data_IF_065372230406
#
_entry.id   IF_065372230406
#
_cell.length_a   1.000
_cell.length_b   1.000
_cell.length_c   1.000
_cell.angle_alpha   90.00
_cell.angle_beta   90.00
_cell.angle_gamma   90.00
#
_symmetry.space_group_name_H-M   'P 1'
#
loop_
_entity.id
_entity.type
_entity.pdbx_description
1 polymer ?
#
# COMPACT_ATOMS: atom_id res chain seq x y z
N UNK A 1 -21.93 -6.84 -25.67
CA UNK A 1 -21.11 -5.77 -26.43
C UNK A 1 -21.34 -4.17 -25.88
N UNK A 2 -20.25 -3.14 -25.66
CA UNK A 2 -20.39 -2.12 -24.96
C UNK A 2 -21.35 -1.26 -25.68
N UNK A 3 -22.08 -0.52 -25.73
CA UNK A 3 -22.42 0.96 -26.36
C UNK A 3 -21.38 1.80 -26.90
N UNK A 4 -20.75 2.40 -27.61
CA UNK A 4 -20.20 3.61 -27.79
C UNK A 4 -20.56 4.57 -27.74
N UNK A 5 -22.17 5.18 -27.37
CA UNK A 5 -22.40 6.51 -27.31
C UNK A 5 -22.83 6.36 -25.87
N UNK A 6 -23.17 5.02 -25.15
CA UNK A 6 -23.21 4.85 -23.62
C UNK A 6 -21.89 5.58 -23.14
N UNK A 7 -20.37 4.39 -23.57
CA UNK A 7 -19.40 4.68 -22.85
C UNK A 7 -18.97 6.18 -23.15
N UNK A 8 -19.36 6.73 -24.11
CA UNK A 8 -18.48 8.29 -24.62
C UNK A 8 -19.70 9.05 -23.50
N UNK A 9 -20.53 9.16 -23.31
CA UNK A 9 -21.24 9.51 -22.61
C UNK A 9 -20.54 9.63 -20.76
N UNK A 10 -20.16 8.57 -20.71
CA UNK A 10 -19.74 8.55 -19.06
C UNK A 10 -18.13 8.78 -18.91
N UNK A 11 -17.67 8.73 -20.31
CA UNK A 11 -15.87 9.73 -20.34
C UNK A 11 -16.17 10.66 -20.12
N UNK A 12 -17.55 11.70 -20.85
CA UNK A 12 -17.68 13.01 -21.08
C UNK A 12 -18.30 13.63 -19.40
N UNK A 13 -18.61 12.93 -18.46
CA UNK A 13 -18.45 12.87 -16.86
C UNK A 13 -17.34 12.89 -15.87
N UNK A 14 -16.15 12.51 -16.55
CA UNK A 14 -15.13 12.37 -15.59
C UNK A 14 -13.62 13.19 -16.45
N UNK A 15 -13.59 13.59 -18.02
CA UNK A 15 -12.95 14.15 -18.55
C UNK A 15 -12.79 15.46 -18.37
N UNK A 16 -11.70 16.13 -18.27
CA UNK A 16 -11.71 17.67 -18.64
C UNK A 16 -12.03 18.16 -19.96
N UNK A 17 -12.84 19.20 -19.90
CA UNK A 17 -13.19 19.83 -21.65
C UNK A 17 -11.84 20.83 -22.06
N UNK A 18 -10.54 20.95 -20.92
CA UNK A 18 -9.70 21.37 -21.39
C UNK A 18 -8.14 20.66 -20.95
N UNK A 19 -8.34 19.43 -22.34
CA UNK A 19 -7.22 18.81 -21.99
C UNK A 19 -6.04 19.00 -22.23
N UNK A 20 -4.52 18.93 -21.28
CA UNK A 20 -3.09 19.07 -21.71
C UNK A 20 -2.81 18.41 -22.90
N UNK A 21 -2.39 18.91 -24.00
CA UNK A 21 -2.07 18.23 -25.26
C UNK A 21 -0.70 17.82 -25.24
N UNK A 22 0.29 18.54 -24.12
CA UNK A 22 1.43 17.33 -23.80
C UNK A 22 1.35 16.11 -23.09
N UNK A 23 0.17 16.21 -22.39
CA UNK A 23 -0.07 14.61 -21.39
C UNK A 23 -0.41 13.54 -22.82
N UNK A 24 -1.31 14.06 -23.95
CA UNK A 24 -1.65 12.98 -24.66
C UNK A 24 -0.82 12.74 -25.99
N UNK A 25 0.26 13.91 -26.17
CA UNK A 25 1.70 13.43 -26.25
C UNK A 25 2.68 12.50 -26.15
N UNK A 26 2.81 12.47 -24.55
CA UNK A 26 3.40 11.68 -23.68
C UNK A 26 2.83 10.40 -24.17
N UNK A 27 1.68 10.15 -24.31
CA UNK A 27 0.95 9.02 -23.80
C UNK A 27 1.03 8.22 -25.78
N UNK A 28 0.89 9.03 -26.31
CA UNK A 28 1.13 8.51 -27.94
C UNK A 28 2.24 8.02 -27.97
N UNK A 29 3.55 8.82 -27.46
CA UNK A 29 5.13 8.96 -27.46
C UNK A 29 5.13 6.89 -27.00
N UNK A 30 4.65 6.89 -25.42
CA UNK A 30 5.52 5.57 -24.73
C UNK A 30 4.37 4.38 -25.64
N UNK A 31 2.83 5.16 -26.31
CA UNK A 31 2.86 3.61 -27.02
C UNK A 31 3.87 3.38 -28.06
N UNK A 32 4.17 4.27 -29.48
CA UNK A 32 4.90 4.08 -29.93
C UNK A 32 6.35 3.15 -29.56
N UNK A 33 7.11 4.16 -28.35
CA UNK A 33 8.31 3.33 -27.60
C UNK A 33 8.24 1.66 -27.66
N UNK A 34 6.92 1.38 -26.98
CA UNK A 34 6.74 -0.03 -26.72
C UNK A 34 6.54 -0.91 -27.87
N UNK A 35 5.64 -0.42 -28.75
CA UNK A 35 5.50 -1.10 -30.06
C UNK A 35 6.97 -1.05 -31.17
N UNK A 36 7.45 -0.26 -31.22
CA UNK A 36 8.95 -0.06 -31.52
C UNK A 36 10.20 -0.92 -30.59
N UNK A 37 10.01 -0.72 -29.95
CA UNK A 37 11.45 -0.84 -28.72
C UNK A 37 10.95 -1.87 -27.65
N UNK A 38 9.56 -2.22 -27.14
CA UNK A 38 9.60 -2.49 -25.90
C UNK A 38 10.09 -4.14 -25.53
N UNK A 39 10.18 -5.18 -26.50
CA UNK A 39 10.26 -6.25 -26.14
C UNK A 39 11.74 -6.05 -25.53
N UNK A 40 13.13 -5.41 -26.82
CA UNK A 40 14.15 -5.30 -25.78
C UNK A 40 14.30 -4.33 -24.85
N UNK A 41 13.30 -3.51 -24.42
CA UNK A 41 13.54 -2.63 -23.57
C UNK A 41 12.98 -3.61 -22.08
N UNK A 42 12.19 -4.28 -22.02
CA UNK A 42 11.44 -4.86 -20.59
C UNK A 42 12.70 -6.29 -20.68
N UNK A 43 13.26 -7.03 -21.28
CA UNK A 43 13.99 -8.07 -21.67
C UNK A 43 15.00 -7.61 -20.97
N UNK A 44 15.88 -6.51 -21.05
CA UNK A 44 16.84 -5.93 -20.51
C UNK A 44 16.41 -5.72 -19.00
N UNK A 45 15.45 -5.07 -19.02
CA UNK A 45 14.96 -4.86 -17.41
C UNK A 45 14.60 -5.85 -16.56
N UNK A 46 13.91 -6.97 -17.25
CA UNK A 46 13.82 -8.19 -16.82
C UNK A 46 14.77 -9.08 -16.41
N UNK A 47 15.73 -9.04 -16.93
CA UNK A 47 17.86 -9.76 -17.46
C UNK A 47 18.00 -8.87 -16.06
N UNK A 48 17.68 -7.60 -15.74
CA UNK A 48 18.81 -6.67 -14.57
C UNK A 48 18.35 -6.98 -13.42
N UNK A 49 16.76 -7.46 -13.42
CA UNK A 49 16.22 -7.73 -12.28
C UNK A 49 16.40 -9.32 -11.80
N UNK A 50 16.53 -9.60 -12.27
CA UNK A 50 16.73 -11.04 -12.01
C UNK A 50 18.43 -11.33 -11.36
N UNK A 51 19.35 -10.38 -11.98
CA UNK A 51 20.54 -10.37 -11.14
C UNK A 51 20.24 -9.77 -9.78
N UNK A 52 19.45 -8.50 -9.62
CA UNK A 52 19.47 -8.07 -8.69
C UNK A 52 18.74 -8.59 -7.21
N UNK A 53 17.97 -9.37 -8.08
CA UNK A 53 17.03 -10.45 -6.83
C UNK A 53 18.28 -11.32 -6.46
N UNK A 54 19.19 -11.99 -7.30
CA UNK A 54 19.83 -12.82 -6.77
C UNK A 54 20.97 -12.22 -5.94
N UNK A 55 21.06 -11.06 -6.39
CA UNK A 55 22.28 -10.57 -5.84
C UNK A 55 21.93 -9.69 -4.12
N UNK A 56 20.51 -9.45 -3.82
CA UNK A 56 19.95 -9.66 -2.44
C UNK A 56 19.72 -10.45 -1.47
N UNK A 57 19.41 -11.86 -2.52
CA UNK A 57 18.92 -12.92 -1.44
C UNK A 57 20.63 -13.37 -0.97
N UNK A 58 21.98 -12.83 -1.38
CA UNK A 58 23.48 -12.97 -1.03
C UNK A 58 23.50 -11.93 0.16
N UNK A 59 23.23 -11.10 0.18
CA UNK A 59 23.17 -10.27 1.52
C UNK A 59 22.70 -10.83 3.10
N UNK A 60 23.05 -10.80 4.10
CA UNK A 60 22.91 -11.77 5.03
C UNK A 60 21.83 -11.29 5.62
N UNK A 61 20.81 -11.91 6.05
CA UNK A 61 19.37 -10.73 6.92
C UNK A 61 18.31 -11.00 5.48
N UNK A 62 18.53 -10.38 4.87
CA UNK A 62 17.68 -10.41 3.41
C UNK A 62 17.15 -11.43 2.68
N UNK A 63 15.79 -11.25 2.55
CA UNK A 63 15.47 -12.61 1.51
C UNK A 63 14.26 -11.78 0.35
N UNK A 64 14.85 -12.13 -0.49
CA UNK A 64 13.84 -11.61 -2.02
C UNK A 64 12.65 -12.66 -1.70
N UNK A 65 11.43 -12.50 -1.68
CA UNK A 65 10.34 -12.95 -1.77
C UNK A 65 9.82 -13.87 -3.05
N UNK A 66 9.90 -14.70 -3.91
CA UNK A 66 9.26 -15.37 -5.21
C UNK A 66 8.60 -16.70 -4.88
N UNK A 67 9.37 -17.71 -4.27
CA UNK A 67 7.95 -18.74 -4.19
C UNK A 67 6.71 -18.62 -3.36
N UNK A 68 6.70 -17.53 -2.37
CA UNK A 68 5.98 -17.53 -1.34
C UNK A 68 4.54 -16.84 -2.16
N UNK A 69 4.78 -16.04 -2.81
CA UNK A 69 3.66 -15.22 -3.51
C UNK A 69 2.96 -16.20 -4.52
N UNK A 70 3.22 -17.43 -5.21
CA UNK A 70 2.79 -18.28 -6.39
C UNK A 70 2.14 -19.64 -6.00
N UNK A 71 1.28 -19.65 -4.54
CA UNK A 71 1.15 -21.25 -3.48
C UNK A 71 -0.49 -20.91 -3.65
N UNK A 72 -0.95 -19.82 -3.90
CA UNK A 72 -2.53 -19.59 -3.85
C UNK A 72 -3.13 -19.89 -4.66
N UNK A 73 -4.48 -19.68 -4.83
CA UNK A 73 -5.36 -19.83 -6.14
C UNK A 73 -4.94 -18.06 -6.43
N UNK A 74 -5.24 -18.35 -8.00
CA UNK A 74 -5.29 -17.30 -8.71
C UNK A 74 -3.51 -16.53 -9.07
N UNK A 75 -2.65 -17.25 -8.74
CA UNK A 75 -1.24 -16.61 -8.52
C UNK A 75 -0.68 -17.25 -10.08
N UNK A 76 -0.48 -16.65 -11.00
CA UNK A 76 -0.08 -17.41 -12.16
C UNK A 76 1.42 -17.74 -12.24
N UNK A 77 2.05 -16.06 -12.08
CA UNK A 77 3.45 -15.87 -12.22
C UNK A 77 3.82 -15.01 -11.31
N UNK A 78 4.79 -14.20 -10.95
CA UNK A 78 5.32 -13.19 -10.19
C UNK A 78 6.01 -12.12 -11.31
N UNK A 79 5.53 -10.41 -10.87
CA UNK A 79 6.45 -9.56 -11.54
C UNK A 79 7.63 -9.07 -10.85
N UNK A 80 8.78 -9.53 -11.71
CA UNK A 80 10.10 -9.75 -11.23
C UNK A 80 10.76 -8.37 -11.28
N UNK A 81 10.14 -7.14 -11.48
CA UNK A 81 10.44 -6.11 -11.44
C UNK A 81 9.90 -5.27 -10.16
N UNK A 82 8.76 -6.21 -9.33
CA UNK A 82 8.68 -5.74 -7.84
C UNK A 82 9.72 -6.55 -7.58
N UNK A 83 10.80 -6.29 -6.96
CA UNK A 83 11.85 -6.68 -5.84
C UNK A 83 11.44 -6.11 -4.26
N UNK A 84 10.48 -7.15 -3.90
CA UNK A 84 10.29 -7.31 -2.30
C UNK A 84 10.88 -7.96 -1.71
N UNK A 85 11.57 -7.36 -0.33
CA UNK A 85 12.86 -7.74 0.23
C UNK A 85 12.34 -8.05 1.55
N UNK A 86 12.15 -9.17 2.24
CA UNK A 86 11.53 -9.48 3.53
C UNK A 86 12.83 -9.00 4.46
N UNK A 87 13.07 -8.38 5.19
CA UNK A 87 14.09 -7.35 6.44
C UNK A 87 13.73 -8.55 8.01
N UNK A 88 12.86 -9.20 7.99
CA UNK A 88 12.99 -10.20 9.68
C UNK A 88 13.96 -10.43 9.81
N UNK A 89 15.43 -11.12 9.15
CA UNK A 89 16.04 -11.77 9.43
C UNK A 89 16.94 -10.96 9.79
N UNK A 90 17.27 -9.54 9.90
CA UNK A 90 17.99 -8.38 10.17
C UNK A 90 17.03 -8.25 12.06
N UNK A 91 16.56 -8.77 12.06
CA UNK A 91 15.33 -8.19 13.43
C UNK A 91 14.70 -6.35 13.53
N UNK A 92 14.80 -5.76 12.19
CA UNK A 92 14.34 -4.83 12.01
C UNK A 92 12.84 -4.58 11.16
N UNK A 93 12.52 -3.51 11.21
CA UNK A 93 10.87 -3.02 10.58
C UNK A 93 11.44 -2.20 9.00
N UNK A 94 10.79 -2.49 7.65
CA UNK A 94 10.78 -2.29 6.66
C UNK A 94 11.12 -0.92 6.96
N UNK A 95 9.77 0.03 7.63
CA UNK A 95 9.71 1.05 7.88
C UNK A 95 10.83 2.00 8.16
N UNK A 96 12.04 1.44 9.31
CA UNK A 96 13.13 1.66 9.15
C UNK A 96 13.96 1.81 8.43
N UNK A 97 14.14 0.25 7.63
CA UNK A 97 15.13 0.87 6.75
C UNK A 97 14.73 1.66 5.68
N UNK A 98 13.71 1.93 5.67
CA UNK A 98 13.02 2.79 4.46
C UNK A 98 14.03 4.02 4.96
N UNK A 99 13.61 4.56 6.16
CA UNK A 99 13.69 6.01 6.61
C UNK A 99 15.46 5.93 6.79
N UNK A 100 15.73 4.36 7.43
CA UNK A 100 17.66 4.49 7.18
C UNK A 100 18.17 4.82 5.16
N UNK A 101 17.67 3.89 4.86
CA UNK A 101 17.95 4.37 3.11
C UNK A 101 17.96 5.52 2.63
N UNK A 102 17.07 6.39 2.93
CA UNK A 102 16.56 7.93 2.51
C UNK A 102 17.43 8.51 3.08
N UNK A 103 18.16 8.39 4.65
CA UNK A 103 18.85 9.57 5.43
C UNK A 103 20.48 9.28 5.04
N UNK A 104 20.83 8.00 4.60
CA UNK A 104 22.02 7.68 4.57
C UNK A 104 22.54 7.57 2.59
N UNK A 105 21.53 6.97 1.92
CA UNK A 105 21.80 6.64 0.64
C UNK A 105 21.35 7.30 -0.53
N UNK A 106 19.90 8.46 -0.24
CA UNK A 106 19.04 9.19 -0.77
C UNK A 106 18.02 8.44 -1.63
N UNK A 107 17.93 7.26 -1.11
CA UNK A 107 17.05 5.78 -1.85
C UNK A 107 15.28 6.14 -1.24
N UNK A 108 14.38 5.80 -2.04
CA UNK A 108 12.80 6.14 -1.66
C UNK A 108 12.55 4.57 -2.04
N UNK A 109 11.95 3.32 -1.52
CA UNK A 109 11.67 2.05 -1.79
C UNK A 109 10.46 2.55 -2.03
N UNK A 110 9.84 1.73 -2.90
CA UNK A 110 8.12 1.60 -3.71
C UNK A 110 7.08 1.59 -2.53
N UNK A 111 8.09 1.01 -1.59
CA UNK A 111 6.69 0.25 -0.30
C UNK A 111 7.97 -0.17 0.76
N UNK A 112 7.29 0.09 1.69
CA UNK A 112 7.94 -0.55 3.22
C UNK A 112 6.51 -0.67 3.92
N UNK A 113 6.75 -1.78 4.89
CA UNK A 113 5.78 -2.56 5.77
C UNK A 113 6.41 -2.90 6.73
N UNK A 114 6.23 -3.35 7.79
CA UNK A 114 6.79 -3.75 9.42
C UNK A 114 7.50 -4.88 9.05
N UNK A 115 7.37 -5.65 8.04
CA UNK A 115 8.45 -6.64 7.78
C UNK A 115 9.32 -6.29 6.54
N UNK A 116 9.00 -5.86 5.43
CA UNK A 116 9.55 -5.72 4.06
C UNK A 116 9.73 -4.40 3.35
N UNK A 117 10.71 -4.29 2.64
CA UNK A 117 10.82 -2.82 1.70
C UNK A 117 10.45 -4.13 0.10
N UNK A 118 10.03 -2.63 -0.53
CA UNK A 118 9.88 -3.48 -1.89
C UNK A 118 10.86 -1.97 -2.73
N UNK A 119 11.57 -2.24 -3.71
CA UNK A 119 12.76 -1.80 -4.46
C UNK A 119 11.41 -2.01 -6.04
N UNK A 120 11.16 -1.00 -6.62
CA UNK A 120 10.89 -1.15 -8.32
C UNK A 120 11.72 -0.49 -9.17
N UNK A 121 11.64 -1.72 -10.17
CA UNK A 121 12.83 -1.45 -11.07
C UNK A 121 11.79 -1.79 -12.27
N UNK A 122 12.29 -0.46 -13.03
CA UNK A 122 11.74 0.01 -14.63
C UNK A 122 13.05 -0.28 -15.91
N UNK A 123 12.28 -0.30 -16.86
CA UNK A 123 13.38 -0.31 -18.30
C UNK A 123 14.44 1.06 -17.94
N UNK A 124 14.25 1.15 -16.89
CA UNK A 124 15.03 3.06 -17.15
C UNK A 124 15.92 2.50 -16.00
N UNK A 125 16.07 1.86 -15.49
CA UNK A 125 17.18 1.43 -14.81
C UNK A 125 18.50 0.62 -14.94
N UNK A 126 19.17 0.97 -14.35
CA UNK A 126 20.65 0.01 -15.43
C UNK A 126 21.74 -0.33 -14.20
N UNK A 127 22.86 -1.13 -14.43
CA UNK A 127 24.06 -1.46 -13.19
C UNK A 127 24.37 -0.42 -12.91
N UNK A 128 24.33 0.82 -12.79
CA UNK A 128 24.55 2.40 -12.19
C UNK A 128 23.82 1.89 -11.31
N UNK A 129 22.47 2.10 -11.62
CA UNK A 129 21.17 2.36 -10.33
C UNK A 129 20.90 1.44 -9.68
N UNK A 130 21.35 -0.08 -10.22
CA UNK A 130 21.18 -0.60 -9.39
C UNK A 130 22.17 -1.22 -8.23
N UNK A 131 23.54 -0.81 -8.66
CA UNK A 131 24.92 -0.67 -8.02
C UNK A 131 24.44 -0.19 -6.63
N UNK A 132 23.96 0.64 -7.05
CA UNK A 132 23.91 1.95 -5.57
C UNK A 132 22.70 1.45 -4.67
N UNK A 133 21.53 0.59 -5.41
CA UNK A 133 20.56 -0.05 -4.21
C UNK A 133 21.92 -1.37 -3.62
N UNK A 134 22.08 -1.47 -4.35
CA UNK A 134 23.05 -2.82 -3.80
C UNK A 134 23.64 -2.54 -2.61
N UNK A 135 24.47 -1.64 -2.90
CA UNK A 135 25.32 -0.97 -2.02
C UNK A 135 24.22 -0.47 -0.53
N UNK A 136 23.72 0.45 -0.80
CA UNK A 136 22.67 0.87 0.04
C UNK A 136 21.87 -0.18 1.00
N UNK A 137 21.54 -1.61 0.51
CA UNK A 137 21.14 -2.67 1.12
C UNK A 137 22.50 -3.37 2.14
N UNK A 138 23.52 -3.84 1.70
CA UNK A 138 24.44 -4.15 2.13
C UNK A 138 25.13 -3.14 3.80
N UNK A 139 25.39 -1.84 3.23
CA UNK A 139 25.43 -0.60 4.78
C UNK A 139 24.36 -1.01 5.94
N UNK A 140 23.01 -1.07 4.93
CA UNK A 140 21.83 -0.75 6.00
C UNK A 140 21.77 -2.06 6.80
N UNK A 141 22.31 -3.37 5.74
CA UNK A 141 22.39 -4.71 6.59
C UNK A 141 23.65 -4.75 8.07
N UNK A 142 24.30 -4.05 7.47
CA UNK A 142 25.45 -4.09 8.46
C UNK A 142 25.04 -3.03 9.48
N UNK A 143 23.93 -2.43 9.49
CA UNK A 143 24.21 -1.02 10.16
C UNK A 143 22.69 -2.03 11.10
N UNK A 144 22.21 -2.77 10.88
CA UNK A 144 21.09 -3.81 11.36
C UNK A 144 20.82 -3.44 13.17
N UNK A 145 22.08 -3.34 13.51
CA UNK A 145 22.38 -3.92 14.73
C UNK A 145 21.90 -2.70 15.73
N UNK A 146 21.93 -1.66 15.34
CA UNK A 146 22.11 -0.32 15.96
C UNK A 146 20.67 0.25 16.02
N UNK A 147 19.99 -0.48 15.29
CA UNK A 147 18.46 -0.01 15.27
C UNK A 147 17.44 -0.16 16.49
N UNK A 148 16.47 0.32 16.56
CA UNK A 148 15.79 -0.13 18.19
C UNK A 148 14.74 -1.06 17.08
N UNK A 149 14.47 -1.80 18.58
CA UNK A 149 13.61 -3.31 18.40
C UNK A 149 12.17 -2.81 17.70
N UNK A 150 12.11 -3.09 16.57
CA UNK A 150 10.58 -2.44 16.30
C UNK A 150 9.29 -2.81 16.77
N UNK A 151 8.51 -1.64 17.23
CA UNK A 151 6.84 -2.65 17.61
C UNK A 151 6.34 -3.32 16.59
N UNK A 152 5.93 -4.20 17.60
CA UNK A 152 4.73 -5.29 17.51
C UNK A 152 3.28 -4.74 16.86
N UNK A 153 2.84 -5.02 15.52
CA UNK A 153 1.70 -4.54 15.25
C UNK A 153 1.01 -5.99 15.40
N UNK A 154 -0.49 -5.64 15.86
CA UNK A 154 -1.48 -6.51 16.14
C UNK A 154 -1.94 -7.18 15.05
N UNK A 155 -1.68 -8.04 14.07
CA UNK A 155 -2.27 -8.61 12.77
C UNK A 155 -3.68 -8.83 13.24
N UNK A 156 -5.09 -8.48 12.58
CA UNK A 156 -6.62 -9.07 12.80
C UNK A 156 -6.71 -10.71 11.94
N UNK A 157 -7.28 -11.17 12.27
CA UNK A 157 -7.16 -12.77 11.44
C UNK A 157 -8.56 -12.16 10.07
N UNK A 158 -8.12 -12.40 9.02
CA UNK A 158 -8.86 -12.44 7.66
C UNK A 158 -10.77 -12.16 8.17
N UNK A 159 -10.98 -13.03 8.50
CA UNK A 159 -12.30 -13.11 9.43
C UNK A 159 -12.97 -11.63 10.27
N UNK A 160 -11.90 -11.07 11.39
CA UNK A 160 -12.36 -10.24 11.67
C UNK A 160 -11.60 -8.91 10.96
N UNK A 161 -11.15 -8.57 10.29
CA UNK A 161 -11.04 -7.70 9.15
C UNK A 161 -12.50 -7.54 7.82
N UNK A 162 -13.34 -8.94 8.03
CA UNK A 162 -14.51 -8.63 7.50
C UNK A 162 -15.32 -7.68 8.11
N UNK A 163 -15.35 -6.56 8.17
CA UNK A 163 -16.52 -5.65 8.83
C UNK A 163 -17.42 -5.85 8.21
N UNK A 164 -18.83 -5.70 8.86
CA UNK A 164 -20.54 -5.93 8.80
C UNK A 164 -20.58 -4.23 8.40
N UNK A 165 -21.02 -4.34 6.72
CA UNK A 165 -21.63 -3.29 5.98
C UNK A 165 -23.20 -3.35 6.96
N UNK A 166 -23.56 -2.06 7.68
CA UNK A 166 -24.98 -1.80 8.08
C UNK A 166 -25.47 -0.92 6.97
N UNK A 167 -24.52 0.13 6.79
CA UNK A 167 -25.24 1.11 5.94
C UNK A 167 -24.34 1.27 4.64
N UNK A 168 -25.20 1.58 3.48
CA UNK A 168 -24.68 2.71 2.34
C UNK A 168 -23.47 2.98 2.64
N UNK A 169 -22.35 2.89 1.70
CA UNK A 169 -21.27 3.80 2.16
C UNK A 169 -21.65 4.66 1.70
N UNK A 170 -22.71 5.29 0.91
CA UNK A 170 -22.93 7.14 0.58
C UNK A 170 -23.57 7.20 1.10
N UNK A 171 -24.92 6.34 2.16
CA UNK A 171 -25.49 7.09 3.56
C UNK A 171 -24.86 7.63 4.49
N UNK A 172 -23.76 7.07 4.97
CA UNK A 172 -23.16 6.70 6.01
C UNK A 172 -21.74 8.02 5.68
N UNK A 173 -21.46 8.49 4.64
CA UNK A 173 -20.36 9.21 4.06
C UNK A 173 -21.40 10.84 4.34
N UNK A 174 -22.43 11.02 4.00
CA UNK A 174 -23.41 12.20 3.75
C UNK A 174 -24.21 12.00 4.84
N UNK A 175 -24.41 11.07 5.54
CA UNK A 175 -25.49 11.44 6.96
C UNK A 175 -25.06 12.11 8.21
N UNK A 176 -25.57 12.12 9.02
CA UNK A 176 -25.40 13.04 10.23
C UNK A 176 -24.10 11.94 11.33
N UNK A 177 -22.97 12.39 11.35
CA UNK A 177 -21.77 12.14 11.78
C UNK A 177 -21.52 12.74 13.19
N UNK A 178 -20.29 11.98 14.24
CA UNK A 178 -20.04 12.57 15.04
C UNK A 178 -18.32 12.03 15.35
N UNK A 179 -17.68 12.88 15.87
CA UNK A 179 -16.20 12.21 15.94
C UNK A 179 -16.23 11.81 17.49
N UNK A 180 -15.96 10.65 18.09
CA UNK A 180 -15.84 9.92 19.21
C UNK A 180 -14.49 9.50 19.41
N UNK A 181 -14.00 9.08 20.59
CA UNK A 181 -12.59 8.53 21.06
C UNK A 181 -12.18 7.40 20.63
N UNK A 182 -11.30 6.78 19.98
CA UNK A 182 -11.11 5.34 19.57
C UNK A 182 -11.88 4.41 20.64
N UNK A 183 -11.59 4.62 21.49
CA UNK A 183 -11.71 3.60 22.70
C UNK A 183 -13.07 3.50 22.51
N UNK A 184 -13.62 4.20 22.12
CA UNK A 184 -15.54 4.20 22.39
C UNK A 184 -16.25 3.92 20.65
N UNK A 185 -15.02 3.80 19.87
CA UNK A 185 -15.78 3.49 18.22
C UNK A 185 -15.76 2.52 18.07
N UNK A 186 -15.78 1.19 18.91
CA UNK A 186 -15.59 -0.21 18.66
C UNK A 186 -17.78 -0.64 18.71
N UNK A 187 -17.95 -1.03 17.41
CA UNK A 187 -19.72 -1.45 17.50
C UNK A 187 -20.25 -0.30 16.67
N UNK A 188 -19.67 1.25 16.38
CA UNK A 188 -20.14 1.92 15.49
C UNK A 188 -20.02 1.90 14.23
N UNK A 189 -20.99 2.28 13.69
CA UNK A 189 -20.83 2.68 12.17
C UNK A 189 -19.66 3.77 11.76
N UNK A 190 -18.72 3.09 10.61
CA UNK A 190 -17.73 4.24 10.75
C UNK A 190 -18.16 5.08 9.14
N UNK A 191 -18.42 6.71 9.60
CA UNK A 191 -18.38 7.80 8.41
C UNK A 191 -17.37 8.25 7.81
N UNK A 192 -16.42 7.29 7.97
CA UNK A 192 -15.41 7.58 7.08
C UNK A 192 -14.39 5.99 6.80
N UNK A 193 -13.07 6.88 5.99
CA UNK A 193 -12.57 5.87 5.59
C UNK A 193 -11.09 5.54 6.41
N UNK A 194 -10.34 4.59 6.43
CA UNK A 194 -9.47 4.39 7.04
C UNK A 194 -8.37 3.37 6.55
N UNK A 195 -7.68 3.84 5.71
CA UNK A 195 -6.77 2.67 4.78
C UNK A 195 -5.31 3.23 5.43
N UNK A 196 -4.80 2.23 5.83
CA UNK A 196 -3.53 1.94 6.68
C UNK A 196 -2.17 1.94 5.27
N UNK A 197 -1.09 2.36 5.14
CA UNK A 197 -0.43 2.54 4.37
C UNK A 197 0.80 1.73 4.93
N UNK A 198 1.46 0.67 4.68
CA UNK A 198 0.77 -0.35 3.59
C UNK A 198 -0.43 -1.55 4.10
N UNK A 199 -1.06 -2.04 3.56
CA UNK A 199 -1.12 -2.27 1.94
C UNK A 199 -1.89 -1.45 1.32
N UNK A 200 -2.30 0.27 1.67
CA UNK A 200 -2.90 0.82 0.91
C UNK A 200 -4.75 0.51 0.42
N UNK A 201 -4.73 -0.79 0.83
CA UNK A 201 -6.68 -0.80 0.94
C UNK A 201 -7.45 -0.61 2.20
N UNK A 202 -7.92 0.07 2.21
CA UNK A 202 -9.11 0.26 3.23
C UNK A 202 -9.29 -0.35 4.14
N UNK A 203 -8.96 -0.59 5.50
CA UNK A 203 -9.79 -1.98 6.33
C UNK A 203 -10.85 -1.31 6.65
N UNK A 204 -11.16 -0.51 6.93
CA UNK A 204 -12.86 0.52 7.08
C UNK A 204 -12.84 1.51 6.02
N UNK A 205 -14.26 1.07 5.61
CA UNK A 205 -15.28 2.08 4.71
C UNK A 205 -16.31 2.72 5.31
N UNK A 206 -16.92 3.61 5.06
CA UNK A 206 -18.27 4.33 5.27
C UNK A 206 -19.31 3.12 5.47
N UNK A 207 -20.55 3.70 6.45
CA UNK A 207 -21.56 2.06 6.80
C UNK A 207 -20.88 0.67 7.29
N UNK A 208 -19.21 0.00 7.54
CA UNK A 208 -18.70 -0.58 8.17
C UNK A 208 -19.10 -0.32 9.94
N UNK A 209 -19.49 -1.56 10.51
CA UNK A 209 -19.50 -1.03 11.88
C UNK A 209 -18.13 -2.03 12.89
N UNK A 210 -17.62 -1.06 13.50
CA UNK A 210 -16.20 -0.83 13.64
C UNK A 210 -16.10 -1.89 14.64
N UNK A 211 -14.83 -2.93 15.09
CA UNK A 211 -14.71 -3.90 15.75
C UNK A 211 -13.10 -3.52 16.96
N UNK A 212 -12.99 -4.17 18.00
CA UNK A 212 -11.80 -3.82 18.69
C UNK A 212 -10.54 -4.86 17.89
N UNK A 213 -10.91 -5.85 16.87
CA UNK A 213 -9.50 -5.81 16.28
C UNK A 213 -9.32 -5.50 15.17
N UNK A 214 -9.83 -4.52 14.39
CA UNK A 214 -9.63 -3.66 13.70
C UNK A 214 -8.84 -2.42 14.68
N UNK A 215 -9.51 -1.82 15.42
CA UNK A 215 -9.11 -0.52 15.98
C UNK A 215 -7.73 -0.99 16.24
N UNK A 216 -7.53 -1.59 17.27
CA UNK A 216 -5.87 -2.56 17.75
C UNK A 216 -5.20 -2.45 16.92
N UNK A 217 -5.35 -3.42 15.59
CA UNK A 217 -4.45 -3.26 14.39
C UNK A 217 -4.03 -2.06 13.63
N UNK A 218 -4.83 -0.98 14.04
CA UNK A 218 -4.89 0.44 13.41
C UNK A 218 -4.28 1.46 14.27
N UNK A 219 -4.11 1.40 15.84
CA UNK A 219 -3.52 1.84 16.96
C UNK A 219 -1.76 1.45 17.01
N UNK A 220 -1.81 0.12 16.71
CA UNK A 220 -0.47 -0.39 16.99
C UNK A 220 0.24 -0.32 15.68
N UNK A 221 -0.40 -0.46 14.63
CA UNK A 221 0.44 -0.18 12.92
C UNK A 221 0.97 1.61 13.24
N UNK A 222 -0.08 2.22 13.93
CA UNK A 222 0.39 3.46 13.52
C UNK A 222 1.21 3.47 14.65
N UNK A 223 2.02 3.13 15.99
CA UNK A 223 2.59 3.51 16.49
C UNK A 223 4.06 2.63 16.25
N UNK A 224 3.95 2.16 15.25
CA UNK A 224 5.23 1.24 14.35
C UNK A 224 5.44 2.23 13.29
N UNK A 225 4.91 3.08 13.03
CA UNK A 225 5.17 4.13 11.41
C UNK A 225 4.09 3.91 10.72
N UNK A 226 3.30 2.78 10.98
CA UNK A 226 2.19 2.75 9.44
C UNK A 226 1.15 4.52 9.01
N UNK A 227 1.27 4.55 8.24
CA UNK A 227 0.24 5.58 7.71
C UNK A 227 -1.27 5.74 7.60
N UNK A 228 -1.67 6.35 7.75
CA UNK A 228 -3.05 6.63 7.96
C UNK A 228 -3.59 8.12 7.27
N UNK A 229 -3.63 7.60 5.78
CA UNK A 229 -3.68 9.34 5.29
C UNK A 229 -5.48 9.95 5.12
N UNK A 230 -6.35 8.88 5.18
CA UNK A 230 -7.68 8.85 5.14
C UNK A 230 -8.32 9.17 5.90
N UNK A 231 -7.34 8.68 7.40
CA UNK A 231 -8.51 9.21 8.43
C UNK A 231 -8.95 10.60 8.85
N UNK A 232 -10.07 11.12 9.13
CA UNK A 232 -10.25 12.31 9.21
C UNK A 232 -8.84 12.82 10.55
N UNK A 233 -8.27 12.08 11.65
CA UNK A 233 -7.95 12.51 12.35
C UNK A 233 -6.97 11.41 12.33
N UNK A 234 -5.73 11.86 11.63
CA UNK A 234 -4.65 10.86 11.33
C UNK A 234 -3.46 11.18 12.24
N UNK A 235 -4.12 10.97 13.79
CA UNK A 235 -3.30 10.43 14.95
C UNK A 235 -3.97 9.38 15.49
N UNK A 236 -5.06 9.16 15.29
CA UNK A 236 -6.30 8.44 15.34
C UNK A 236 -6.82 8.40 16.89
N UNK A 237 -6.80 9.44 17.51
CA UNK A 237 -7.34 10.28 18.85
C UNK A 237 -8.91 9.73 19.06
N UNK A 238 -9.31 10.16 17.80
CA UNK A 238 -10.98 9.76 17.17
C UNK A 238 -11.21 9.38 16.15
N UNK A 239 -12.39 9.08 15.97
CA UNK A 239 -12.51 8.39 14.49
C UNK A 239 -14.34 9.56 14.48
N UNK A 240 -14.18 9.41 13.38
CA UNK A 240 -15.48 9.92 12.86
C UNK A 240 -16.42 8.45 12.15
N UNK A 241 -18.00 9.15 13.13
CA UNK A 241 -18.89 7.76 13.34
C UNK A 241 -19.81 8.51 12.60
N UNK A 242 -21.04 7.59 12.26
CA UNK A 242 -22.76 7.99 12.17
C UNK A 242 -23.04 8.04 13.89
N UNK A 243 -23.86 9.26 13.42
CA UNK A 243 -24.15 9.96 14.53
C UNK A 243 -25.72 8.44 15.47
N UNK A 244 -25.61 8.15 16.06
CA UNK A 244 -26.59 7.23 17.10
C UNK A 244 -28.09 7.46 16.44
N UNK A 245 -29.01 8.38 16.41
CA UNK A 245 -30.20 8.64 15.64
C UNK A 245 -30.24 8.21 14.44
N UNK A 246 -28.92 7.66 13.65
CA UNK A 246 -29.47 7.09 12.17
C UNK A 246 -28.59 6.16 12.18
N UNK A 247 -28.68 5.01 13.23
CA UNK A 247 -28.02 3.61 13.49
C UNK A 247 -29.55 2.58 13.21
N UNK A 248 -29.57 2.03 11.86
CA UNK A 248 -30.32 1.25 11.66
C UNK A 248 -30.73 0.32 13.04
N UNK A 249 -29.91 0.17 13.97
CA UNK A 249 -30.54 -0.86 15.16
C UNK A 249 -30.95 0.51 16.08
N UNK A 250 -30.74 1.44 16.18
CA UNK A 250 -31.22 2.42 17.37
C UNK A 250 -32.75 2.47 17.10
N UNK A 251 -33.45 2.56 15.36
CA UNK A 251 -34.61 2.43 15.09
C UNK A 251 -35.65 1.68 15.26
N UNK A 252 -35.31 0.20 15.99
CA UNK A 252 -35.99 -1.27 16.28
C UNK A 252 -36.26 -1.41 18.29
N UNK A 253 -35.91 -0.09 18.74
CA UNK A 253 -35.81 -0.45 20.01
C UNK A 253 -37.36 0.53 20.49
#
# INVERSE_FOLDING_TARGET
LVDMAHLSNCADLLMTTSPNVLVYAALDGWRRQMVSHGHELLDSALNLARLVRRQVDDITGLRVMHDELLHEQASHDLDLLQVLIDVSGLAVSGYQCADWLRQHHHLDVGLSDHRRILATLSFADDEDTTGRLLTALRDMADAAAEFPSPPTIRQPSPEALQLQTLMLPRDAFFGTTEMVPVEEASGRIAAEQITPYPPGIPVVVPGERLNDAVLEYLQTGKEAGMNLPDATDSALTTIKVVHETDDPASRGA
#
